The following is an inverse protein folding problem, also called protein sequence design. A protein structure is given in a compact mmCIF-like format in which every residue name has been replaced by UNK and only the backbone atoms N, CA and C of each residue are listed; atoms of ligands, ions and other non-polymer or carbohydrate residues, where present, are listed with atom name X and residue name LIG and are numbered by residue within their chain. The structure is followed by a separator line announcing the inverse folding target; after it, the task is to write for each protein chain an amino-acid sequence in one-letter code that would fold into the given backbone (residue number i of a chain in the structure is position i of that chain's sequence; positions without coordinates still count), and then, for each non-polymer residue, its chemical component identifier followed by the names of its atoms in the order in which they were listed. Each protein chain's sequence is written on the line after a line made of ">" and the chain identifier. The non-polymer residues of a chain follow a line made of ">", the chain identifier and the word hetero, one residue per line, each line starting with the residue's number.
data_IF_479314005746
#
_entry.id   IF_479314005746
#
_cell.length_a   1.000
_cell.length_b   1.000
_cell.length_c   1.000
_cell.angle_alpha   90.00
_cell.angle_beta   90.00
_cell.angle_gamma   90.00
#
_symmetry.space_group_name_H-M   'P 1'
#
loop_
_entity.id
_entity.type
_entity.pdbx_description
1 polymer ?
#
# COMPACT_ATOMS: atom_id res chain seq x y z
N UNK A 1 7.15 2.55 48.75
CA UNK A 1 5.94 2.39 49.75
C UNK A 1 4.83 3.54 49.23
N UNK A 2 4.06 3.59 49.15
CA UNK A 2 1.91 3.71 48.82
C UNK A 2 2.13 5.18 48.23
N UNK A 3 1.64 5.23 46.34
CA UNK A 3 0.50 5.26 46.21
C UNK A 3 -0.26 6.77 46.04
N UNK A 4 0.09 7.14 44.89
CA UNK A 4 -1.80 7.00 43.89
C UNK A 4 -2.74 8.10 44.49
N UNK A 5 -2.73 9.35 44.04
CA UNK A 5 -4.22 9.33 43.47
C UNK A 5 -4.82 10.25 42.01
N UNK A 6 -5.45 9.58 41.48
CA UNK A 6 -6.25 9.66 40.55
C UNK A 6 -7.65 10.30 40.44
N UNK A 7 -8.02 11.21 38.88
CA UNK A 7 -9.22 11.08 38.90
C UNK A 7 -9.48 13.40 38.99
N UNK A 8 -10.09 13.69 38.04
CA UNK A 8 -10.97 12.93 36.90
C UNK A 8 -10.94 13.85 35.48
N UNK A 9 -11.72 13.27 35.14
CA UNK A 9 -11.85 13.34 33.58
C UNK A 9 -13.65 14.12 33.75
N UNK A 10 -13.65 14.99 32.86
CA UNK A 10 -14.77 15.55 32.41
C UNK A 10 -14.77 15.49 30.92
N UNK A 11 -15.53 15.02 30.20
CA UNK A 11 -16.34 14.53 28.91
C UNK A 11 -17.02 15.85 28.64
N UNK A 12 -16.87 16.76 27.27
CA UNK A 12 -17.59 17.16 26.78
C UNK A 12 -17.60 17.17 25.25
N UNK A 13 -18.61 16.32 24.71
CA UNK A 13 -18.59 15.59 23.32
C UNK A 13 -19.55 16.59 22.24
N UNK A 14 -19.27 16.06 21.06
CA UNK A 14 -19.53 17.07 19.94
C UNK A 14 -19.11 18.20 19.08
N UNK A 15 -18.77 18.54 18.37
CA UNK A 15 -18.83 17.94 16.65
C UNK A 15 -17.43 17.50 16.03
N UNK A 16 -17.73 16.49 14.86
CA UNK A 16 -16.83 15.91 14.29
C UNK A 16 -16.21 17.27 13.12
N UNK A 17 -15.18 16.99 13.10
CA UNK A 17 -14.10 17.05 11.67
C UNK A 17 -13.07 16.05 11.53
N UNK A 18 -13.11 14.58 11.16
CA UNK A 18 -12.36 14.52 9.97
C UNK A 18 -10.28 14.22 10.63
N UNK A 19 -10.46 13.56 11.43
CA UNK A 19 -8.99 13.25 11.61
C UNK A 19 -8.92 11.95 10.70
N UNK A 20 -8.25 12.45 9.52
CA UNK A 20 -7.86 11.69 8.46
C UNK A 20 -6.74 10.84 8.71
N UNK A 21 -7.03 9.47 9.95
CA UNK A 21 -5.69 8.58 10.13
C UNK A 21 -5.39 8.70 8.81
N UNK A 22 -3.90 8.34 8.75
CA UNK A 22 -3.27 7.57 7.87
C UNK A 22 -3.10 6.45 8.25
N UNK A 23 -3.67 4.93 7.74
CA UNK A 23 -3.07 3.80 8.07
C UNK A 23 -1.67 3.50 7.72
N UNK A 24 -1.32 3.01 8.35
CA UNK A 24 0.02 2.48 8.01
C UNK A 24 0.70 1.53 6.70
N UNK A 25 0.98 1.66 5.66
CA UNK A 25 0.88 0.69 4.17
C UNK A 25 1.34 -0.63 4.74
N UNK A 26 0.77 -1.50 4.80
CA UNK A 26 0.87 -2.79 5.03
C UNK A 26 0.99 -3.57 3.70
N UNK A 27 1.36 -4.80 3.51
CA UNK A 27 1.27 -5.67 2.31
C UNK A 27 0.20 -7.13 3.14
N UNK A 28 -0.96 -7.39 2.45
CA UNK A 28 -1.53 -8.44 2.55
C UNK A 28 -1.63 -9.29 1.34
N UNK A 29 -0.95 -10.62 1.51
CA UNK A 29 -0.97 -11.07 0.69
C UNK A 29 -2.07 -12.57 0.40
N UNK A 30 -2.57 -13.18 -0.70
CA UNK A 30 -3.22 -14.62 -0.23
C UNK A 30 -2.91 -15.39 -1.14
N UNK A 31 -2.64 -16.48 -0.77
CA UNK A 31 -2.10 -17.66 -1.23
C UNK A 31 -3.21 -18.85 -1.13
N UNK A 32 -3.11 -19.86 -2.37
CA UNK A 32 -3.76 -20.88 -2.92
C UNK A 32 -2.84 -22.02 -3.48
N UNK A 33 -2.25 -23.25 -2.79
CA UNK A 33 -1.86 -24.08 -4.06
C UNK A 33 -2.77 -25.18 -4.24
N UNK A 34 -3.21 -25.84 -5.33
CA UNK A 34 -3.61 -27.20 -5.34
C UNK A 34 -2.96 -27.91 -5.06
N UNK A 35 -3.75 -29.26 -4.30
CA UNK A 35 -3.37 -30.37 -3.95
C UNK A 35 -2.30 -31.27 -4.59
N UNK A 36 -2.79 -31.05 -5.97
CA UNK A 36 -2.04 -31.90 -7.06
C UNK A 36 -0.91 -31.13 -7.76
N UNK A 37 -0.48 -29.85 -7.38
CA UNK A 37 0.87 -29.44 -8.05
C UNK A 37 1.84 -29.65 -7.58
N UNK A 38 3.33 -29.49 -8.55
CA UNK A 38 4.66 -29.74 -8.56
C UNK A 38 5.09 -28.67 -7.58
N UNK A 39 5.65 -29.60 -5.95
CA UNK A 39 5.96 -28.99 -5.08
C UNK A 39 7.10 -28.04 -5.68
N UNK A 40 7.98 -28.60 -6.19
CA UNK A 40 9.28 -27.56 -6.53
C UNK A 40 9.56 -26.01 -7.13
N UNK A 41 8.35 -26.07 -8.26
CA UNK A 41 8.19 -24.86 -9.02
C UNK A 41 7.39 -23.97 -8.22
N UNK A 42 6.15 -24.47 -7.69
CA UNK A 42 5.61 -23.68 -6.81
C UNK A 42 6.54 -23.04 -5.71
N UNK A 43 7.32 -23.66 -4.69
CA UNK A 43 8.27 -23.14 -3.61
C UNK A 43 9.58 -22.21 -4.80
N UNK A 44 9.98 -22.00 -5.61
CA UNK A 44 10.14 -20.97 -6.77
C UNK A 44 9.88 -19.85 -6.63
N UNK A 45 8.48 -20.49 -7.23
CA UNK A 45 7.24 -18.56 -7.40
C UNK A 45 7.01 -18.25 -6.28
N UNK A 46 6.98 -18.99 -5.28
CA UNK A 46 6.81 -18.28 -3.84
C UNK A 46 7.90 -17.68 -3.41
N UNK A 47 8.98 -18.13 -3.64
CA UNK A 47 9.85 -17.50 -3.13
C UNK A 47 10.35 -16.08 -3.59
N UNK A 48 10.25 -15.98 -5.25
CA UNK A 48 10.40 -15.06 -6.02
C UNK A 48 9.25 -13.76 -5.68
N UNK A 49 8.09 -14.42 -5.31
CA UNK A 49 7.08 -13.33 -4.73
C UNK A 49 7.40 -12.68 -3.44
N UNK A 50 8.06 -13.97 -2.51
CA UNK A 50 7.88 -13.08 -1.21
C UNK A 50 9.52 -12.75 -1.72
N UNK A 51 10.17 -12.38 -1.97
CA UNK A 51 11.40 -11.85 -2.19
C UNK A 51 10.86 -10.06 -2.69
N UNK A 52 10.30 -10.11 -4.08
CA UNK A 52 9.48 -8.99 -4.46
C UNK A 52 9.07 -8.16 -3.68
N UNK A 53 7.95 -8.37 -2.72
CA UNK A 53 7.03 -8.00 -1.53
C UNK A 53 7.95 -7.85 -0.61
N UNK A 54 9.12 -8.31 -0.13
CA UNK A 54 9.85 -8.12 1.40
C UNK A 54 10.65 -6.84 0.89
N UNK A 55 11.25 -6.45 -0.77
CA UNK A 55 11.90 -5.43 -0.88
C UNK A 55 11.04 -4.19 -1.08
N UNK A 56 9.72 -4.30 -0.56
CA UNK A 56 9.19 -3.11 -0.47
C UNK A 56 9.26 -2.09 1.00
N UNK A 57 9.69 -3.46 1.93
CA UNK A 57 9.81 -2.80 3.19
C UNK A 57 8.85 -2.59 4.30
N UNK A 58 7.97 -3.15 3.80
CA UNK A 58 6.69 -2.73 4.51
C UNK A 58 6.32 -4.26 5.13
N UNK A 59 5.62 -3.89 6.41
CA UNK A 59 4.95 -5.38 7.09
C UNK A 59 4.15 -6.00 5.72
N UNK A 60 4.63 -7.39 5.99
CA UNK A 60 3.98 -8.54 5.68
C UNK A 60 3.15 -9.36 5.99
N UNK A 61 1.93 -9.47 5.80
CA UNK A 61 0.68 -10.71 5.96
C UNK A 61 0.38 -11.64 5.01
N UNK A 62 1.18 -12.58 4.72
CA UNK A 62 0.36 -13.79 3.82
C UNK A 62 -0.54 -14.66 4.39
N UNK A 63 -1.74 -14.63 3.99
CA UNK A 63 -2.54 -16.24 4.18
C UNK A 63 -2.98 -16.86 3.66
N UNK A 64 -3.84 -17.96 3.92
CA UNK A 64 -4.19 -19.21 3.30
C UNK A 64 -3.83 -20.50 3.09
N UNK A 65 -4.45 -21.36 2.27
CA UNK A 65 -4.40 -22.90 1.86
C UNK A 65 -3.27 -22.97 0.93
N UNK A 66 -1.86 -23.26 1.57
CA UNK A 66 -0.72 -24.12 0.62
C UNK A 66 -0.75 -25.67 0.52
N UNK A 67 -1.97 -26.63 1.09
CA UNK A 67 -1.87 -28.10 1.31
C UNK A 67 -0.52 -28.56 1.41
N UNK A 68 0.14 -27.78 2.43
CA UNK A 68 1.59 -28.27 2.87
C UNK A 68 1.31 -28.79 4.20
N UNK A 69 1.43 -29.37 4.44
CA UNK A 69 0.97 -29.88 6.00
C UNK A 69 2.44 -30.04 6.31
N UNK A 70 2.33 -29.12 7.77
CA UNK A 70 3.25 -28.35 8.67
C UNK A 70 3.42 -29.38 9.60
N UNK A 71 1.98 -30.30 9.71
CA UNK A 71 2.61 -31.63 10.83
C UNK A 71 3.11 -32.85 10.04
N UNK A 72 3.30 -32.68 9.14
CA UNK A 72 3.93 -34.18 8.14
C UNK A 72 6.11 -33.66 8.19
N UNK A 73 6.73 -33.62 9.26
CA UNK A 73 7.82 -34.03 9.69
C UNK A 73 8.76 -34.13 8.88
N UNK A 74 8.52 -35.74 8.68
CA UNK A 74 9.17 -36.12 7.92
C UNK A 74 9.03 -36.08 6.03
N UNK A 75 8.20 -35.36 5.69
CA UNK A 75 8.99 -34.72 4.13
C UNK A 75 10.00 -33.51 4.08
N UNK A 76 10.29 -33.97 2.84
CA UNK A 76 11.99 -33.08 2.71
C UNK A 76 11.37 -31.76 1.94
N UNK A 77 10.28 -32.15 1.31
CA UNK A 77 9.54 -30.35 0.29
C UNK A 77 9.24 -29.59 1.89
N UNK A 78 8.32 -30.62 3.26
CA UNK A 78 7.88 -29.52 3.25
C UNK A 78 9.05 -28.71 4.47
N UNK A 79 10.33 -29.55 5.05
CA UNK A 79 11.08 -28.95 5.04
C UNK A 79 12.33 -28.17 4.45
N UNK A 80 12.01 -28.11 2.77
CA UNK A 80 12.37 -27.66 2.34
C UNK A 80 11.79 -25.87 2.01
N UNK A 81 10.39 -26.11 2.37
CA UNK A 81 9.27 -24.84 2.22
C UNK A 81 9.72 -24.23 3.78
N UNK A 82 9.96 -24.98 5.16
CA UNK A 82 10.57 -24.59 5.95
C UNK A 82 11.26 -23.18 5.97
N UNK A 83 12.45 -24.49 5.19
CA UNK A 83 13.94 -23.54 5.20
C UNK A 83 13.69 -21.94 4.56
N UNK A 84 13.27 -22.33 3.20
CA UNK A 84 12.77 -21.03 2.23
C UNK A 84 12.24 -19.71 2.94
N UNK A 85 11.07 -20.02 3.96
CA UNK A 85 10.80 -19.05 5.23
C UNK A 85 11.66 -19.05 6.06
N UNK A 86 12.31 -19.82 6.26
CA UNK A 86 14.01 -18.88 7.59
C UNK A 86 14.76 -18.52 6.43
N UNK A 87 15.02 -18.50 5.36
CA UNK A 87 15.92 -17.63 4.70
C UNK A 87 15.54 -16.44 4.52
N UNK A 88 14.07 -16.16 4.04
CA UNK A 88 13.66 -14.97 3.62
C UNK A 88 13.05 -14.38 5.31
N UNK A 89 13.33 -14.94 6.62
CA UNK A 89 13.44 -13.81 7.05
C UNK A 89 11.76 -14.12 8.08
N UNK A 90 11.01 -15.22 7.51
CA UNK A 90 9.82 -15.20 7.65
C UNK A 90 9.44 -16.33 8.64
N UNK A 91 8.03 -16.53 9.42
CA UNK A 91 7.56 -17.57 10.20
C UNK A 91 6.17 -17.65 9.63
N UNK A 92 5.48 -19.01 10.02
CA UNK A 92 4.46 -19.20 10.23
C UNK A 92 3.89 -18.98 11.65
N UNK A 93 2.58 -18.70 11.33
CA UNK A 93 2.00 -18.30 13.06
C UNK A 93 1.28 -19.73 13.47
N UNK A 94 0.60 -20.33 12.74
CA UNK A 94 -0.33 -21.49 13.00
C UNK A 94 -0.10 -22.80 13.45
N UNK A 95 0.02 -23.13 14.93
CA UNK A 95 0.46 -24.39 15.01
C UNK A 95 0.16 -25.88 15.11
N UNK A 96 -1.37 -25.53 15.15
CA UNK A 96 -2.39 -26.64 15.49
C UNK A 96 -2.96 -27.11 14.19
N UNK A 97 -3.71 -28.11 13.67
CA UNK A 97 -4.18 -28.34 12.63
C UNK A 97 -5.42 -27.41 12.34
N UNK A 98 -5.53 -27.32 10.67
CA UNK A 98 -6.91 -26.42 10.19
C UNK A 98 -7.68 -27.21 9.35
N UNK A 99 -7.22 -28.32 9.42
CA UNK A 99 -8.16 -29.56 8.41
C UNK A 99 -8.67 -30.49 9.37
N UNK A 100 -9.31 -30.44 10.47
CA UNK A 100 -9.78 -31.48 10.88
C UNK A 100 -10.00 -32.99 10.68
N UNK A 101 -10.45 -33.27 9.99
CA UNK A 101 -11.07 -34.61 9.01
C UNK A 101 -9.23 -35.55 8.77
N UNK A 102 -8.42 -34.78 8.16
CA UNK A 102 -7.26 -34.94 8.23
C UNK A 102 -5.99 -34.74 9.14
N UNK A 103 -6.37 -34.23 10.27
CA UNK A 103 -5.42 -33.90 11.43
C UNK A 103 -3.99 -32.81 10.81
N UNK A 104 -4.38 -32.25 9.68
CA UNK A 104 -3.24 -31.62 8.94
C UNK A 104 -3.63 -29.99 9.00
N UNK A 105 -2.18 -29.40 8.96
CA UNK A 105 -2.12 -28.11 9.31
C UNK A 105 -2.16 -27.97 7.53
N UNK A 106 -3.08 -27.28 6.67
CA UNK A 106 -2.22 -26.68 5.46
C UNK A 106 -2.60 -25.09 5.30
N UNK A 107 -3.10 -24.57 6.45
CA UNK A 107 -4.11 -23.34 6.16
C UNK A 107 -2.35 -22.45 6.58
N UNK A 108 -1.98 -21.43 5.92
CA UNK A 108 -0.52 -20.35 7.22
C UNK A 108 -0.88 -19.35 7.13
N UNK A 109 -0.28 -18.70 8.33
CA UNK A 109 -0.37 -17.30 8.29
C UNK A 109 1.03 -17.25 8.37
N UNK A 110 1.70 -16.22 6.95
CA UNK A 110 2.66 -15.72 7.15
C UNK A 110 3.48 -14.64 7.51
N UNK A 111 4.43 -14.63 8.53
CA UNK A 111 4.45 -12.91 8.66
C UNK A 111 6.31 -12.91 8.84
N UNK A 112 6.74 -12.17 8.87
CA UNK A 112 8.44 -10.83 9.31
C UNK A 112 8.38 -11.92 10.10
N UNK A 113 9.70 -12.52 10.59
CA UNK A 113 10.02 -13.14 11.36
C UNK A 113 10.43 -12.12 12.70
N UNK A 114 10.87 -10.67 12.66
CA UNK A 114 10.47 -9.68 13.31
C UNK A 114 9.08 -9.22 14.23
N UNK A 115 8.52 -9.98 13.15
CA UNK A 115 6.71 -9.09 13.20
C UNK A 115 6.64 -9.85 15.05
N UNK A 116 6.73 -8.91 15.81
CA UNK A 116 6.06 -9.35 17.34
C UNK A 116 4.96 -9.45 17.74
N UNK A 117 3.90 -8.83 16.77
CA UNK A 117 2.52 -7.84 17.65
C UNK A 117 1.77 -8.58 16.77
N UNK A 118 1.62 -9.88 15.82
CA UNK A 118 0.69 -10.08 15.08
C UNK A 118 0.52 -11.50 15.69
N UNK A 119 -0.75 -11.94 15.95
CA UNK A 119 -0.69 -13.61 16.27
C UNK A 119 -2.36 -14.53 15.55
N UNK A 120 -1.99 -15.01 15.41
CA UNK A 120 -3.04 -16.55 14.94
C UNK A 120 -3.68 -17.52 15.88
N UNK A 121 -4.83 -17.83 15.51
CA UNK A 121 -5.66 -18.78 15.92
C UNK A 121 -6.79 -19.50 15.13
N UNK A 122 -6.71 -20.77 15.50
CA UNK A 122 -7.77 -21.77 14.37
C UNK A 122 -8.77 -21.71 15.28
N UNK A 123 -10.36 -21.55 14.74
CA UNK A 123 -11.73 -21.32 15.24
C UNK A 123 -12.92 -22.81 14.85
N UNK A 124 -12.76 -23.78 15.27
CA UNK A 124 -13.52 -24.69 14.72
C UNK A 124 -14.93 -24.08 13.48
N UNK A 125 -14.94 -24.77 12.31
CA UNK A 125 -16.03 -24.38 11.06
C UNK A 125 -16.68 -25.66 10.98
N UNK A 126 -18.19 -25.02 11.27
CA UNK A 126 -19.27 -26.32 10.76
C UNK A 126 -19.56 -26.42 9.19
N UNK A 127 -19.21 -26.05 8.49
CA UNK A 127 -19.88 -25.44 7.17
C UNK A 127 -18.93 -25.53 6.31
N UNK A 128 -17.43 -25.71 6.66
CA UNK A 128 -16.47 -25.90 5.47
C UNK A 128 -15.47 -27.46 6.32
N UNK A 129 -14.49 -28.36 5.20
CA UNK A 129 -13.58 -28.95 6.29
C UNK A 129 -12.58 -28.29 6.53
N UNK A 130 -12.32 -27.36 6.16
CA UNK A 130 -11.45 -26.42 6.59
C UNK A 130 -11.74 -25.49 8.50
N UNK A 131 -11.20 -25.48 9.26
CA UNK A 131 -11.00 -24.49 10.58
C UNK A 131 -10.59 -23.09 10.19
N UNK A 132 -11.73 -22.14 10.25
CA UNK A 132 -11.33 -20.94 10.18
C UNK A 132 -10.28 -20.33 10.79
N UNK A 133 -9.29 -19.95 10.40
CA UNK A 133 -8.04 -19.01 10.67
C UNK A 133 -8.04 -17.61 10.87
N UNK A 134 -7.78 -17.11 12.04
CA UNK A 134 -7.89 -15.65 12.36
C UNK A 134 -6.32 -15.15 12.80
N UNK A 135 -6.38 -13.86 11.89
CA UNK A 135 -4.79 -13.26 12.85
C UNK A 135 -5.52 -12.11 13.12
N UNK A 136 -4.78 -11.66 13.90
CA UNK A 136 -4.71 -9.70 14.45
C UNK A 136 -3.58 -9.42 14.52
N UNK A 137 -3.25 -8.12 13.97
CA UNK A 137 -2.25 -7.84 13.57
C UNK A 137 -2.04 -6.29 14.52
N UNK A 138 -1.04 -5.59 14.93
CA UNK A 138 -1.21 -4.19 15.25
C UNK A 138 -0.77 -3.07 13.98
N UNK A 139 -1.29 -2.79 13.44
CA UNK A 139 -0.54 -2.33 12.39
C UNK A 139 -0.35 -0.49 13.18
N UNK A 140 0.71 -0.16 13.26
CA UNK A 140 0.96 1.02 13.18
C UNK A 140 0.50 2.24 12.91
N UNK A 141 0.45 3.25 13.02
CA UNK A 141 -0.35 4.44 12.62
C UNK A 141 1.09 5.29 12.05
N UNK A 142 1.37 5.19 10.39
CA UNK A 142 2.12 5.96 10.11
C UNK A 142 1.93 7.43 10.00
N UNK A 143 2.84 8.36 10.77
CA UNK A 143 2.43 9.66 11.01
C UNK A 143 2.77 10.39 9.58
N UNK A 144 1.55 10.79 8.74
CA UNK A 144 1.77 11.49 7.48
C UNK A 144 2.79 12.64 7.58
N UNK A 145 3.51 12.97 7.08
CA UNK A 145 4.55 14.00 7.08
C UNK A 145 3.77 15.18 5.43
N UNK A 146 3.09 16.45 6.27
CA UNK A 146 3.11 17.18 5.09
C UNK A 146 3.81 17.33 3.83
N UNK A 147 3.75 17.30 2.13
CA UNK A 147 4.22 17.60 1.41
C UNK A 147 3.98 18.95 0.97
N UNK A 148 5.59 19.41 0.41
CA UNK A 148 5.37 20.36 0.19
C UNK A 148 5.42 20.51 -1.57
N UNK A 149 4.31 20.96 -2.34
CA UNK A 149 4.24 20.78 -3.97
C UNK A 149 3.89 22.31 -4.32
N UNK A 150 4.28 22.90 -5.29
CA UNK A 150 4.46 23.83 -6.30
C UNK A 150 3.11 23.36 -7.36
N UNK A 151 2.34 24.19 -7.22
CA UNK A 151 0.92 24.10 -8.03
C UNK A 151 0.95 25.10 -8.81
N UNK A 152 0.69 25.54 -10.19
CA UNK A 152 -0.49 27.11 -10.67
C UNK A 152 -1.47 26.98 -9.95
N UNK A 153 -1.89 28.15 -9.08
CA UNK A 153 -2.78 28.67 -8.36
C UNK A 153 -3.85 29.21 -9.31
N UNK A 154 -5.16 28.46 -9.51
CA UNK A 154 -6.22 29.19 -10.25
C UNK A 154 -6.98 29.87 -9.77
N UNK A 155 -7.10 30.15 -7.97
CA UNK A 155 -7.75 30.74 -7.28
C UNK A 155 -8.56 31.89 -7.84
N UNK A 156 -7.85 32.62 -8.53
CA UNK A 156 -7.67 34.41 -8.78
C UNK A 156 -7.99 34.06 -10.77
N UNK A 157 -8.19 33.04 -11.33
CA UNK A 157 -8.32 32.73 -12.53
C UNK A 157 -9.66 33.44 -13.16
N UNK A 158 -9.27 34.42 -13.86
CA UNK A 158 -10.12 34.99 -14.85
C UNK A 158 -10.34 34.16 -16.10
N UNK A 159 -11.44 33.94 -16.44
CA UNK A 159 -11.00 32.83 -18.01
C UNK A 159 -10.87 33.30 -18.95
N UNK A 160 -11.67 34.42 -19.13
CA UNK A 160 -12.11 35.66 -20.28
C UNK A 160 -10.68 36.29 -20.73
N UNK A 161 -9.96 36.88 -19.41
CA UNK A 161 -8.88 37.49 -19.26
C UNK A 161 -7.56 37.07 -19.81
N UNK A 162 -7.51 35.26 -19.34
CA UNK A 162 -6.39 34.39 -20.14
C UNK A 162 -6.61 34.50 -21.45
N UNK A 163 -7.91 34.17 -21.92
CA UNK A 163 -8.04 33.77 -23.31
C UNK A 163 -7.59 34.99 -23.79
N UNK A 164 -7.75 36.33 -23.61
CA UNK A 164 -7.85 37.50 -24.73
C UNK A 164 -6.68 37.67 -24.34
N UNK A 165 -5.47 37.20 -23.11
CA UNK A 165 -3.93 37.54 -23.56
C UNK A 165 -3.58 36.59 -24.65
N UNK A 166 -4.01 35.62 -24.45
CA UNK A 166 -3.35 34.83 -25.07
C UNK A 166 -3.74 34.70 -26.68
N UNK A 167 -5.07 35.38 -26.93
CA UNK A 167 -5.29 36.11 -28.19
C UNK A 167 -4.32 37.24 -29.17
N UNK A 168 -3.97 37.59 -27.92
CA UNK A 168 -3.33 38.79 -28.17
C UNK A 168 -1.70 39.06 -27.91
N UNK A 169 -1.27 37.45 -27.89
CA UNK A 169 0.10 37.09 -27.74
C UNK A 169 0.67 37.32 -29.02
N UNK A 170 2.04 37.28 -29.37
CA UNK A 170 2.45 37.44 -30.63
C UNK A 170 2.95 35.87 -30.73
N UNK A 171 2.35 35.21 -31.52
CA UNK A 171 2.68 33.86 -31.84
C UNK A 171 3.88 33.74 -33.09
N UNK A 172 3.78 34.61 -33.89
CA UNK A 172 5.04 34.88 -34.86
C UNK A 172 6.40 33.53 -35.08
N UNK A 173 6.63 34.02 -34.04
CA UNK A 173 8.27 32.80 -33.65
C UNK A 173 8.00 31.41 -33.77
N UNK A 174 7.30 30.98 -33.34
CA UNK A 174 6.17 29.60 -33.22
C UNK A 174 5.77 29.32 -34.42
N UNK A 175 5.50 30.16 -35.38
CA UNK A 175 5.42 29.60 -36.99
C UNK A 175 5.96 30.00 -37.73
N UNK A 176 7.26 31.19 -37.28
CA UNK A 176 8.65 30.65 -38.43
C UNK A 176 9.24 29.96 -38.07
N UNK A 177 9.64 29.38 -36.91
CA UNK A 177 10.43 28.28 -36.63
C UNK A 177 10.22 27.18 -37.34
N UNK A 178 11.45 26.26 -37.76
CA UNK A 178 11.38 25.37 -38.59
C UNK A 178 11.52 24.06 -38.11
N UNK A 179 12.61 23.95 -37.11
CA UNK A 179 12.82 22.79 -36.31
C UNK A 179 11.86 22.48 -35.14
N UNK A 180 11.63 21.82 -34.55
CA UNK A 180 10.46 21.45 -33.80
C UNK A 180 11.21 21.77 -32.26
N UNK A 181 12.37 21.50 -31.98
CA UNK A 181 12.89 22.25 -30.64
C UNK A 181 12.68 23.78 -30.30
N UNK A 182 13.12 24.41 -31.47
CA UNK A 182 13.27 25.87 -31.29
C UNK A 182 11.72 26.13 -31.60
N UNK A 183 10.50 25.91 -32.43
CA UNK A 183 8.90 25.83 -31.72
C UNK A 183 8.80 25.45 -30.33
N UNK A 184 9.18 24.55 -29.80
CA UNK A 184 8.57 24.55 -28.51
C UNK A 184 9.55 25.37 -27.49
N UNK A 185 10.36 25.55 -27.61
CA UNK A 185 11.39 26.95 -27.16
C UNK A 185 10.50 28.22 -27.46
N UNK A 186 10.25 28.87 -28.32
CA UNK A 186 9.48 29.94 -28.83
C UNK A 186 7.86 29.94 -28.11
N UNK A 187 7.91 28.68 -27.78
CA UNK A 187 6.07 28.45 -27.70
C UNK A 187 6.21 28.83 -26.45
N UNK A 188 7.22 28.37 -25.52
CA UNK A 188 7.43 28.33 -23.62
C UNK A 188 7.46 29.50 -23.53
N UNK A 189 8.40 30.66 -24.57
CA UNK A 189 8.81 31.67 -24.30
C UNK A 189 7.33 33.01 -24.84
N UNK A 190 6.43 32.60 -25.42
CA UNK A 190 5.18 33.22 -25.30
C UNK A 190 4.16 32.48 -24.06
N UNK A 191 4.40 31.14 -24.24
CA UNK A 191 3.28 30.79 -22.84
C UNK A 191 3.29 31.06 -21.33
N UNK A 192 4.28 30.81 -21.12
CA UNK A 192 4.80 30.91 -19.79
C UNK A 192 4.65 32.08 -19.22
N UNK A 193 5.20 33.04 -19.53
CA UNK A 193 4.64 34.36 -18.94
C UNK A 193 3.08 34.90 -19.14
N UNK A 194 2.36 34.46 -19.96
CA UNK A 194 0.85 34.94 -19.69
C UNK A 194 0.17 33.86 -18.31
N UNK A 195 0.97 32.53 -18.55
CA UNK A 195 0.53 31.58 -16.91
C UNK A 195 0.82 32.22 -15.57
N UNK A 196 2.13 32.33 -15.44
CA UNK A 196 2.31 33.25 -14.46
C UNK A 196 1.82 34.22 -14.32
N UNK A 197 1.39 35.05 -15.01
CA UNK A 197 0.52 36.25 -14.43
C UNK A 197 -0.72 35.88 -14.22
N UNK A 198 -1.48 34.81 -14.99
CA UNK A 198 -3.28 34.50 -14.25
C UNK A 198 -2.74 33.33 -13.45
N UNK A 199 -1.71 32.12 -13.42
CA UNK A 199 -2.04 31.44 -12.95
C UNK A 199 -0.43 31.15 -12.02
N UNK A 200 -0.29 31.73 -11.77
CA UNK A 200 1.30 31.80 -10.35
C UNK A 200 1.34 30.51 -9.53
N UNK A 201 2.91 30.44 -9.89
CA UNK A 201 3.30 29.47 -9.17
C UNK A 201 3.13 29.77 -7.82
N UNK A 202 2.19 28.55 -6.70
CA UNK A 202 2.04 28.98 -4.99
C UNK A 202 2.30 27.46 -4.68
N UNK A 203 3.54 27.59 -3.97
CA UNK A 203 3.81 26.43 -2.69
C UNK A 203 2.64 25.82 -1.97
N UNK A 204 2.00 24.94 -2.09
CA UNK A 204 1.11 24.51 -1.34
C UNK A 204 1.62 23.23 -0.11
N UNK A 205 1.09 23.12 1.07
CA UNK A 205 1.14 21.92 1.46
C UNK A 205 0.16 20.75 1.87
N UNK A 206 0.15 20.26 1.11
CA UNK A 206 -0.62 18.99 0.86
C UNK A 206 -0.19 18.18 1.82
N UNK A 207 -1.43 18.12 2.80
CA UNK A 207 -1.59 16.92 4.10
C UNK A 207 -1.86 15.61 2.62
N UNK A 208 -1.46 14.67 2.28
CA UNK A 208 -1.91 13.76 1.84
C UNK A 208 -3.15 13.18 2.03
N UNK A 209 -4.32 13.71 1.83
CA UNK A 209 -5.57 13.03 2.04
C UNK A 209 -6.01 11.85 1.08
N UNK A 210 -5.89 10.94 1.36
CA UNK A 210 -6.38 9.46 0.05
C UNK A 210 -7.36 9.92 -0.58
N UNK A 211 -7.47 10.92 -1.08
CA UNK A 211 -8.76 10.98 -2.28
C UNK A 211 -7.89 10.84 -3.53
N UNK A 212 -7.20 9.78 -3.80
CA UNK A 212 -7.12 8.99 -5.52
C UNK A 212 -8.54 9.55 -6.18
N UNK A 213 -7.88 11.46 -7.02
CA UNK A 213 -7.89 12.16 -8.04
C UNK A 213 -7.43 11.24 -9.23
N UNK A 214 -7.97 9.93 -9.92
CA UNK A 214 -7.93 9.60 -11.07
C UNK A 214 -8.76 10.33 -12.07
N UNK A 215 -7.93 11.61 -12.49
CA UNK A 215 -7.92 12.22 -13.69
C UNK A 215 -7.54 11.54 -15.18
N UNK A 216 -8.40 10.50 -15.27
CA UNK A 216 -8.79 10.18 -16.69
C UNK A 216 -8.10 11.30 -18.00
N UNK A 217 -7.72 11.34 -18.62
CA UNK A 217 -7.41 12.17 -19.91
C UNK A 217 -6.82 11.34 -20.56
N UNK A 218 -7.67 10.50 -21.35
CA UNK A 218 -7.06 9.73 -22.65
C UNK A 218 -7.40 11.25 -23.30
N UNK A 219 -5.98 11.39 -24.11
CA UNK A 219 -5.80 11.70 -25.80
C UNK A 219 -5.15 10.79 -26.73
#
# INVERSE_FOLDING_TARGET
>A
MFNDCKAQVEDNQMLNDCKASGAAAFVLGAIYRPPSGAISPVLEDLREQLLWVLGTGKPLYVLGDTNFDLLNDVSSDIQRYRQTLNDLSLKQLVAGQTRPESEALLDHVIVRSSDCTTTASVKPCTWSDHDLIVAKASVGRERRHPVEVTIRSTRNLVPDALRLELLLTDWSEVYQSVAVGDKWAAWRAAWSPVLDRHMPLTKIRLVQIGLLFSVFTKL
#
